data_IF_384481380365
#
_entry.id   IF_384481380365
#
_cell.length_a   1.000
_cell.length_b   1.000
_cell.length_c   1.000
_cell.angle_alpha   90.00
_cell.angle_beta   90.00
_cell.angle_gamma   90.00
#
_symmetry.space_group_name_H-M   'P 1'
#
loop_
_entity.id
_entity.type
_entity.pdbx_description
1 polymer ?
#
# COMPACT_ATOMS: atom_id res chain seq x y z
N UNK A 1 29.14 -19.82 -21.35
CA UNK A 1 27.75 -19.10 -21.80
C UNK A 1 26.91 -19.80 -20.37
N UNK A 2 27.11 -18.97 -19.74
CA UNK A 2 26.34 -18.76 -18.15
C UNK A 2 24.80 -18.97 -18.35
N UNK A 3 24.29 -20.47 -18.11
CA UNK A 3 22.85 -20.61 -18.14
C UNK A 3 22.16 -20.65 -17.20
N UNK A 4 22.56 -19.53 -15.95
CA UNK A 4 21.63 -19.00 -14.83
C UNK A 4 21.82 -17.36 -14.82
N UNK A 5 22.41 -17.20 -16.17
CA UNK A 5 21.68 -15.45 -16.05
C UNK A 5 20.32 -15.11 -16.66
N UNK A 6 19.47 -14.69 -15.57
CA UNK A 6 17.99 -14.33 -15.68
C UNK A 6 17.99 -12.92 -16.12
N UNK A 7 17.31 -12.25 -16.64
CA UNK A 7 16.56 -10.79 -16.55
C UNK A 7 15.52 -10.56 -15.80
N UNK A 8 16.30 -9.31 -14.52
CA UNK A 8 15.53 -9.45 -13.68
C UNK A 8 13.95 -8.30 -14.36
N UNK A 9 12.97 -8.90 -13.47
CA UNK A 9 11.55 -7.45 -13.61
C UNK A 9 12.47 -6.17 -13.84
N UNK A 10 12.24 -5.63 -14.90
CA UNK A 10 12.58 -4.10 -15.30
C UNK A 10 12.33 -3.10 -14.28
N UNK A 11 13.47 -1.85 -13.32
CA UNK A 11 12.74 -1.36 -12.66
C UNK A 11 11.63 -0.48 -12.77
N UNK A 12 10.85 -0.80 -11.80
CA UNK A 12 9.31 -0.29 -12.14
C UNK A 12 9.78 1.71 -11.84
N UNK A 13 8.93 2.07 -12.46
CA UNK A 13 8.91 3.74 -12.52
C UNK A 13 8.73 3.60 -10.94
N UNK A 14 9.36 5.73 -10.05
CA UNK A 14 9.26 5.30 -9.00
C UNK A 14 7.22 5.57 -8.82
N UNK A 15 6.66 5.34 -7.17
CA UNK A 15 5.55 5.09 -6.84
C UNK A 15 5.03 6.51 -6.97
N UNK A 16 4.02 6.40 -7.28
CA UNK A 16 3.23 7.83 -7.42
C UNK A 16 2.31 7.88 -6.12
N UNK A 17 1.99 9.23 -5.93
CA UNK A 17 1.20 9.48 -4.63
C UNK A 17 0.23 8.68 -4.55
N UNK A 18 -0.77 8.16 -5.33
CA UNK A 18 -1.53 7.44 -5.80
C UNK A 18 -1.52 5.82 -5.77
N UNK A 19 -0.37 5.75 -5.72
CA UNK A 19 0.48 3.84 -5.28
C UNK A 19 0.62 4.23 -3.94
N UNK A 20 1.23 5.41 -3.26
CA UNK A 20 1.54 5.12 -1.60
C UNK A 20 -0.10 4.68 -1.10
N UNK A 21 -0.62 5.98 -1.16
CA UNK A 21 -2.47 5.82 -1.48
C UNK A 21 -3.07 4.25 -1.17
N UNK A 22 -3.42 4.12 -2.19
CA UNK A 22 -3.34 2.90 -2.11
C UNK A 22 -2.63 1.51 -1.49
N UNK A 23 -1.38 1.36 -1.66
CA UNK A 23 -0.59 0.94 -0.54
C UNK A 23 -1.35 0.75 1.11
N UNK A 24 -1.37 2.38 1.18
CA UNK A 24 -1.84 2.37 3.17
C UNK A 24 -2.79 2.38 2.96
N UNK A 25 -3.95 2.17 2.43
CA UNK A 25 -5.00 1.20 2.21
C UNK A 25 -5.10 -0.13 2.33
N UNK A 26 -4.29 -0.88 1.91
CA UNK A 26 -4.34 -2.16 1.56
C UNK A 26 -3.78 -2.40 3.19
N UNK A 27 -2.37 -1.67 3.67
CA UNK A 27 -1.89 -1.60 5.10
C UNK A 27 -2.98 -1.82 5.85
N UNK A 28 -3.92 -0.90 5.68
CA UNK A 28 -4.61 -0.63 7.06
C UNK A 28 -5.89 -1.35 7.20
N UNK A 29 -6.23 -2.20 5.96
CA UNK A 29 -7.25 -2.86 5.87
C UNK A 29 -6.64 -4.53 6.40
N UNK A 30 -5.21 -4.45 5.91
CA UNK A 30 -5.06 -5.50 6.35
C UNK A 30 -4.94 -6.16 7.74
N UNK A 31 -4.07 -5.06 8.59
CA UNK A 31 -4.01 -4.74 10.16
C UNK A 31 -5.13 -4.54 10.70
N UNK A 32 -6.22 -3.77 10.76
CA UNK A 32 -7.16 -3.55 11.12
C UNK A 32 -8.59 -4.75 11.13
N UNK A 33 -8.03 -6.22 9.79
CA UNK A 33 -8.67 -6.92 9.48
C UNK A 33 -10.48 -6.50 8.50
N UNK A 34 -10.85 -4.83 8.61
CA UNK A 34 -11.64 -4.61 8.16
C UNK A 34 -11.46 -4.56 6.22
N UNK A 35 -12.12 -5.00 5.67
CA UNK A 35 -12.64 -5.20 4.32
C UNK A 35 -12.64 -3.82 4.18
N UNK A 36 -13.49 -3.66 4.59
CA UNK A 36 -13.72 -2.10 4.60
C UNK A 36 -14.70 -1.47 6.04
N UNK A 37 -14.56 -0.01 6.43
CA UNK A 37 -15.01 0.35 7.87
C UNK A 37 -15.87 0.53 8.01
N UNK A 38 -16.94 0.32 9.55
CA UNK A 38 -17.99 0.60 9.82
C UNK A 38 -17.81 2.19 9.95
N UNK A 39 -19.58 2.58 9.72
CA UNK A 39 -19.80 3.87 10.12
C UNK A 39 -19.24 4.45 10.90
N UNK A 40 -19.26 3.72 12.08
CA UNK A 40 -18.53 4.20 13.62
C UNK A 40 -17.11 4.36 13.34
N UNK A 41 -16.59 3.43 12.66
CA UNK A 41 -14.85 3.65 12.62
C UNK A 41 -14.50 4.28 11.29
N UNK A 42 -14.93 4.55 10.31
CA UNK A 42 -15.06 5.27 8.88
C UNK A 42 -13.84 6.49 9.32
N UNK A 43 -13.76 7.11 10.45
CA UNK A 43 -13.39 8.32 10.71
C UNK A 43 -11.79 7.72 11.09
N UNK A 44 -11.82 6.64 11.81
CA UNK A 44 -10.37 6.45 12.58
C UNK A 44 -9.48 5.86 11.34
N UNK A 45 -10.61 5.25 10.40
CA UNK A 45 -9.89 4.25 9.03
C UNK A 45 -9.50 5.30 8.84
N UNK A 46 -10.21 6.14 8.13
CA UNK A 46 -9.81 6.97 7.14
C UNK A 46 -8.33 7.92 7.72
N UNK A 47 -7.98 8.33 8.93
CA UNK A 47 -6.77 9.03 8.86
C UNK A 47 -5.97 8.11 9.54
N UNK A 48 -6.15 6.76 9.47
CA UNK A 48 -4.66 6.04 9.86
C UNK A 48 -4.67 5.99 8.23
N UNK A 49 -5.22 5.46 7.38
CA UNK A 49 -4.69 5.39 5.86
C UNK A 49 -4.14 6.74 5.63
N UNK A 50 -4.56 7.70 5.53
CA UNK A 50 -3.69 9.03 5.60
C UNK A 50 -2.25 9.11 6.56
N UNK A 51 -2.59 9.26 7.67
CA UNK A 51 -0.98 8.67 8.59
C UNK A 51 -0.09 7.94 7.93
N UNK A 52 0.03 6.60 7.66
CA UNK A 52 0.61 5.94 6.65
C UNK A 52 0.82 6.21 5.31
N UNK A 53 0.05 6.81 4.71
CA UNK A 53 0.68 7.49 3.49
C UNK A 53 1.52 8.27 3.02
N UNK A 54 1.67 9.39 4.62
CA UNK A 54 2.67 10.32 4.70
C UNK A 54 3.56 9.94 5.52
N UNK A 55 3.54 8.44 5.60
CA UNK A 55 5.58 8.02 6.49
C UNK A 55 5.92 7.72 5.65
N UNK A 56 6.04 7.73 4.67
CA UNK A 56 6.87 7.37 2.99
C UNK A 56 7.65 7.93 2.81
#
# INVERSE_FOLDING_TARGET
MCRSIKTLRPPMADPTREDVEAAALQYVRKVSGFRAPSRANREAFDRAVAEVAAST
#
